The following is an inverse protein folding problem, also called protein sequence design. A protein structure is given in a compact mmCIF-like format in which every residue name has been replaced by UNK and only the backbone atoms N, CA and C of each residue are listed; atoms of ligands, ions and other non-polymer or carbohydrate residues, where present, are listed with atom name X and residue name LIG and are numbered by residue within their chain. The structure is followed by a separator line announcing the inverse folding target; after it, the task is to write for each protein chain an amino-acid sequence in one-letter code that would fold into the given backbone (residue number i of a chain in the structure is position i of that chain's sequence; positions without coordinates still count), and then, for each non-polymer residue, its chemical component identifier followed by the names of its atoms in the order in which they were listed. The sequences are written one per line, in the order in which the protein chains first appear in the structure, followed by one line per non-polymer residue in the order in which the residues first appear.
data_IF_875011487699
#
_entry.id   IF_875011487699
#
_cell.length_a   1.000
_cell.length_b   1.000
_cell.length_c   1.000
_cell.angle_alpha   90.00
_cell.angle_beta   90.00
_cell.angle_gamma   90.00
#
_symmetry.space_group_name_H-M   'P 1'
#
loop_
_entity.id
_entity.type
_entity.pdbx_description
1 polymer ?
#
# COMPACT_ATOMS: atom_id res chain seq x y z
N UNK A 1 1.07 12.31 -7.57
CA UNK A 1 1.56 11.38 -7.72
C UNK A 1 3.53 12.34 -7.86
N UNK A 2 4.24 11.65 -6.74
CA UNK A 2 5.86 12.55 -6.50
C UNK A 2 6.29 11.20 -7.47
N UNK A 3 6.77 10.11 -7.76
CA UNK A 3 7.63 9.65 -8.63
C UNK A 3 6.86 8.16 -8.76
N UNK A 4 7.05 7.41 -10.06
CA UNK A 4 6.45 6.19 -11.25
C UNK A 4 7.29 5.86 -11.48
N UNK A 5 8.25 4.58 -11.40
CA UNK A 5 8.72 3.78 -11.73
C UNK A 5 8.09 2.24 -12.36
N UNK A 6 7.53 2.42 -13.55
CA UNK A 6 6.60 1.29 -14.04
C UNK A 6 7.32 -0.29 -13.43
N UNK A 7 6.58 -0.72 -13.13
CA UNK A 7 6.58 -2.26 -12.03
C UNK A 7 7.80 -2.51 -11.16
N UNK A 8 8.16 -1.36 -11.05
CA UNK A 8 9.41 -1.28 -9.61
C UNK A 8 9.05 -0.15 -8.39
N UNK A 9 8.35 0.55 -8.69
CA UNK A 9 8.21 1.68 -7.64
C UNK A 9 7.14 2.84 -7.78
N UNK A 10 6.48 3.38 -7.25
CA UNK A 10 5.70 4.11 -6.84
C UNK A 10 5.52 4.51 -5.57
N UNK A 11 5.38 5.93 -5.72
CA UNK A 11 5.58 6.93 -4.78
C UNK A 11 4.59 8.17 -4.60
N UNK A 12 4.18 8.35 -3.71
CA UNK A 12 2.88 9.49 -3.64
C UNK A 12 2.61 10.28 -2.48
N UNK A 13 1.87 11.34 -2.65
CA UNK A 13 1.04 12.21 -1.30
C UNK A 13 -0.27 11.86 -1.33
N UNK A 14 -0.61 11.80 0.08
CA UNK A 14 -1.97 11.58 0.03
C UNK A 14 -2.27 12.33 1.20
N UNK A 15 -3.88 13.27 1.29
CA UNK A 15 -4.19 13.76 2.73
C UNK A 15 -5.73 13.55 2.80
N UNK A 16 -5.85 13.41 3.75
CA UNK A 16 -7.64 13.49 4.29
C UNK A 16 -8.37 14.21 3.73
N UNK A 17 -9.22 14.65 3.73
CA UNK A 17 -10.18 15.32 3.44
C UNK A 17 -10.84 16.43 4.53
N UNK A 18 -11.10 15.32 6.04
CA UNK A 18 -11.43 16.24 7.28
C UNK A 18 -10.16 17.25 7.52
N UNK A 19 -10.99 18.42 7.55
CA UNK A 19 -9.30 19.49 7.86
C UNK A 19 -8.97 19.56 9.17
N UNK A 20 -9.92 18.94 9.93
CA UNK A 20 -8.65 18.39 11.38
C UNK A 20 -7.81 17.04 11.38
N UNK A 21 -7.57 16.96 10.13
CA UNK A 21 -6.59 16.13 9.64
C UNK A 21 -5.67 16.57 8.75
N UNK A 22 -5.03 17.61 8.83
CA UNK A 22 -4.47 18.64 7.75
C UNK A 22 -2.69 17.79 7.22
N UNK A 23 -2.32 16.75 8.12
CA UNK A 23 -1.12 16.00 7.97
C UNK A 23 -1.16 15.05 6.53
N UNK A 24 0.11 15.48 5.49
CA UNK A 24 0.21 14.82 3.87
C UNK A 24 0.71 13.81 4.34
N UNK A 25 0.20 12.74 4.10
CA UNK A 25 1.13 11.32 4.14
C UNK A 25 1.80 10.88 2.82
N UNK A 26 3.05 10.11 2.93
CA UNK A 26 3.38 9.91 2.17
C UNK A 26 3.38 8.16 1.62
N UNK A 27 2.98 7.70 0.63
CA UNK A 27 3.01 6.33 0.42
C UNK A 27 3.79 5.90 -0.37
N UNK A 28 5.12 4.92 -0.16
CA UNK A 28 5.83 4.46 -1.04
C UNK A 28 5.82 2.99 -1.19
N UNK A 29 5.66 2.50 -2.45
CA UNK A 29 5.46 1.07 -2.68
C UNK A 29 6.55 0.67 -3.90
N UNK A 30 7.46 -0.12 -3.44
CA UNK A 30 8.19 -1.02 -3.95
C UNK A 30 7.45 -2.77 -4.48
N UNK A 31 7.94 -2.90 -5.55
CA UNK A 31 7.84 -3.84 -6.08
C UNK A 31 9.02 -4.77 -6.84
N UNK A 32 9.42 -6.10 -6.47
CA UNK A 32 10.45 -6.46 -7.07
C UNK A 32 10.21 -7.67 -7.30
N UNK A 33 10.91 -7.94 -8.77
CA UNK A 33 10.99 -8.96 -9.23
C UNK A 33 11.19 -10.42 -8.86
N UNK A 34 10.67 -11.50 -8.12
CA UNK A 34 11.39 -12.56 -7.49
C UNK A 34 11.07 -14.11 -8.60
N UNK A 35 11.28 -14.82 -7.48
CA UNK A 35 11.70 -16.28 -8.74
C UNK A 35 10.02 -17.00 -8.92
N UNK A 36 9.20 -16.61 -8.08
CA UNK A 36 7.64 -17.30 -7.82
C UNK A 36 6.68 -16.14 -8.10
N UNK A 37 7.15 -15.12 -8.34
CA UNK A 37 6.75 -13.49 -8.44
C UNK A 37 6.97 -12.31 -8.22
N UNK A 38 5.88 -11.35 -7.25
CA UNK A 38 6.68 -10.18 -7.38
C UNK A 38 6.64 -9.81 -5.59
N UNK A 39 7.36 -9.35 -4.88
CA UNK A 39 7.54 -8.91 -3.68
C UNK A 39 7.26 -7.74 -3.24
N UNK A 40 6.33 -6.88 -2.91
CA UNK A 40 5.48 -5.91 -2.42
C UNK A 40 5.93 -5.35 -1.30
N UNK A 41 6.72 -4.10 -1.21
CA UNK A 41 6.95 -3.63 0.13
C UNK A 41 6.23 -2.20 0.01
N UNK A 42 4.97 -2.00 1.19
CA UNK A 42 4.41 -0.57 1.28
C UNK A 42 4.73 -0.25 2.64
N UNK A 43 5.11 1.06 2.38
CA UNK A 43 5.34 1.93 3.92
C UNK A 43 4.76 3.36 3.78
N UNK A 44 4.30 3.02 4.85
CA UNK A 44 3.73 4.86 5.01
C UNK A 44 3.51 5.63 6.07
N UNK A 45 4.29 6.90 5.67
CA UNK A 45 4.86 8.19 6.25
C UNK A 45 4.32 9.12 6.88
N UNK A 46 4.33 9.38 8.00
CA UNK A 46 3.39 11.13 8.32
C UNK A 46 2.09 10.70 8.56
N UNK A 47 2.09 9.57 8.98
CA UNK A 47 0.23 9.28 9.20
C UNK A 47 0.14 10.14 10.61
N UNK A 48 -1.17 11.06 10.91
CA UNK A 48 -1.89 12.20 11.35
C UNK A 48 -1.82 10.92 13.00
N UNK A 49 -1.42 11.86 13.94
CA UNK A 49 -1.65 11.35 15.20
C UNK A 49 -2.78 10.97 16.03
N UNK A 50 -3.86 11.55 15.52
CA UNK A 50 -5.04 10.86 15.53
C UNK A 50 -5.09 10.02 14.93
N UNK A 51 -4.60 9.37 13.88
CA UNK A 51 -5.27 7.99 13.44
C UNK A 51 -4.37 6.71 14.56
N UNK A 52 -5.24 6.10 14.89
CA UNK A 52 -4.20 4.61 15.20
C UNK A 52 -3.49 3.87 14.40
N UNK A 53 -2.15 3.80 14.76
CA UNK A 53 -1.41 3.00 13.92
C UNK A 53 -1.78 1.62 13.66
N UNK A 54 -2.66 0.93 14.41
CA UNK A 54 -2.71 -0.15 14.58
C UNK A 54 -3.93 -0.39 13.09
N UNK A 55 -4.93 0.53 13.05
CA UNK A 55 -5.70 0.14 12.19
C UNK A 55 -5.49 1.05 10.79
N UNK A 56 -4.16 1.30 10.78
CA UNK A 56 -3.85 1.59 9.46
C UNK A 56 -3.21 0.44 9.20
N UNK A 57 -2.32 -0.52 9.86
CA UNK A 57 -2.15 -1.72 9.67
C UNK A 57 -3.20 -2.65 9.35
N UNK A 58 -3.94 -2.74 9.93
CA UNK A 58 -5.62 -3.42 9.54
C UNK A 58 -5.92 -3.26 8.02
N UNK A 59 -5.84 -1.93 7.89
CA UNK A 59 -6.48 -1.57 6.90
C UNK A 59 -5.75 -1.54 5.70
N UNK A 60 -4.22 -1.62 5.74
CA UNK A 60 -3.42 -2.36 4.73
C UNK A 60 -3.16 -3.58 4.56
N UNK A 61 -3.35 -4.53 5.69
CA UNK A 61 -3.63 -6.26 5.57
C UNK A 61 -4.55 -6.56 4.77
N UNK A 62 -5.99 -6.10 5.27
CA UNK A 62 -6.96 -6.22 4.09
C UNK A 62 -6.53 -6.09 2.91
N UNK A 63 -6.51 -4.91 2.45
CA UNK A 63 -6.32 -4.43 1.09
C UNK A 63 -5.01 -4.83 0.27
N UNK A 64 -3.86 -5.80 1.01
CA UNK A 64 -3.23 -7.25 0.59
C UNK A 64 -3.66 -8.08 0.18
N UNK A 65 -4.69 -8.47 0.89
CA UNK A 65 -5.24 -9.37 0.93
C UNK A 65 -6.27 -9.63 -0.26
N UNK A 66 -6.51 -8.38 -0.76
CA UNK A 66 -8.00 -8.35 -1.73
C UNK A 66 -7.50 -8.36 -3.38
N UNK A 67 -6.09 -7.36 -3.06
CA UNK A 67 -4.52 -7.48 -3.99
C UNK A 67 -4.65 -9.11 -4.25
N UNK A 68 -3.74 -9.80 -3.61
CA UNK A 68 -3.72 -11.35 -3.63
C UNK A 68 -4.84 -11.67 -4.52
N UNK A 69 -5.76 -11.68 -3.87
CA UNK A 69 -7.24 -12.70 -4.68
C UNK A 69 -7.40 -11.91 -5.69
N UNK A 70 -7.24 -10.76 -6.36
CA UNK A 70 -7.53 -10.01 -7.38
C UNK A 70 -6.38 -10.23 -8.58
N UNK A 71 -4.72 -10.42 -8.30
CA UNK A 71 -3.86 -10.71 -8.81
C UNK A 71 -3.52 -12.05 -9.24
N UNK A 72 -3.69 -13.12 -8.24
CA UNK A 72 -3.19 -14.40 -8.20
C UNK A 72 -4.65 -15.26 -8.59
N UNK A 73 -4.00 -16.43 -9.66
CA UNK A 73 -5.30 -16.98 -9.92
C UNK A 73 -6.27 -18.00 -8.51
N UNK A 74 -7.08 -17.99 -8.66
CA UNK A 74 -7.70 -19.39 -7.92
C UNK A 74 -8.14 -20.35 -8.97
N UNK A 75 -7.20 -21.52 -8.45
CA UNK A 75 -7.06 -22.73 -8.63
C UNK A 75 -7.43 -23.80 -8.23
N UNK A 76 -9.10 -24.28 -8.23
CA UNK A 76 -9.26 -25.17 -7.70
C UNK A 76 -8.31 -26.65 -8.17
N UNK A 77 -7.95 -27.57 -7.65
CA UNK A 77 -7.51 -28.91 -7.61
C UNK A 77 -6.02 -28.81 -8.34
N UNK A 78 -5.10 -27.66 -7.72
CA UNK A 78 -3.60 -27.93 -8.07
C UNK A 78 -3.12 -28.82 -6.76
#
# INVERSE_FOLDING_TARGET
YLDIIPNEFLKYSDQFEDPNLPEQMITTIQLKSVLCGTELVATQENIPEAIPLEMCYLGWQESLDKLKRLVEPNIPDA
#
